data_IF_053518655595
#
_entry.id   IF_053518655595
#
_cell.length_a   1.000
_cell.length_b   1.000
_cell.length_c   1.000
_cell.angle_alpha   90.00
_cell.angle_beta   90.00
_cell.angle_gamma   90.00
#
_symmetry.space_group_name_H-M   'P 1'
#
loop_
_entity.id
_entity.type
_entity.pdbx_description
1 polymer ?
#
# COMPACT_ATOMS: atom_id res chain seq x y z
N UNK A 1 22.92 34.27 -44.97
CA UNK A 1 21.59 34.72 -43.89
C UNK A 1 20.82 33.38 -43.63
N UNK A 2 20.46 32.55 -45.19
CA UNK A 2 19.24 31.75 -44.94
C UNK A 2 19.64 30.75 -43.87
N UNK A 3 20.74 30.31 -43.97
CA UNK A 3 21.29 28.96 -43.32
C UNK A 3 21.45 29.53 -41.89
N UNK A 4 21.85 30.61 -41.91
CA UNK A 4 21.45 31.13 -40.01
C UNK A 4 20.60 31.01 -39.36
N UNK A 5 19.48 31.64 -40.22
CA UNK A 5 17.72 31.25 -39.90
C UNK A 5 17.47 29.91 -39.74
N UNK A 6 17.75 29.01 -40.77
CA UNK A 6 17.30 27.69 -40.18
C UNK A 6 17.98 26.95 -38.71
N UNK A 7 19.60 27.22 -38.84
CA UNK A 7 20.06 26.89 -37.46
C UNK A 7 19.56 27.32 -36.62
N UNK A 8 18.96 28.23 -36.07
CA UNK A 8 18.21 29.05 -35.07
C UNK A 8 16.38 28.58 -35.05
N UNK A 9 16.21 28.43 -36.10
CA UNK A 9 14.70 27.52 -35.65
C UNK A 9 14.85 26.13 -35.37
N UNK A 10 15.88 25.09 -35.93
CA UNK A 10 16.01 23.79 -35.40
C UNK A 10 16.45 23.47 -34.29
N UNK A 11 17.61 24.93 -33.47
CA UNK A 11 17.50 25.29 -32.24
C UNK A 11 16.45 25.19 -31.15
N UNK A 12 15.06 26.29 -31.59
CA UNK A 12 14.37 26.67 -30.90
C UNK A 12 13.55 24.91 -30.78
N UNK A 13 13.30 24.17 -32.02
CA UNK A 13 12.27 23.02 -31.95
C UNK A 13 13.09 22.47 -31.05
N UNK A 14 14.22 21.95 -30.94
CA UNK A 14 14.75 20.92 -30.18
C UNK A 14 14.68 21.29 -28.67
N UNK A 15 15.11 23.06 -28.20
CA UNK A 15 15.07 23.28 -27.12
C UNK A 15 12.98 23.12 -26.41
N UNK A 16 12.02 23.69 -27.00
CA UNK A 16 10.67 22.90 -27.21
C UNK A 16 10.72 21.57 -26.80
N UNK A 17 11.15 20.79 -27.32
CA UNK A 17 10.91 19.54 -27.31
C UNK A 17 11.98 18.83 -26.27
N UNK A 18 12.65 19.23 -25.14
CA UNK A 18 13.11 18.79 -24.19
C UNK A 18 12.65 19.76 -23.48
N UNK A 19 12.29 20.67 -23.41
CA UNK A 19 11.19 21.25 -22.23
C UNK A 19 10.05 20.67 -22.04
N UNK A 20 9.48 20.76 -23.04
CA UNK A 20 8.22 19.40 -23.34
C UNK A 20 7.94 18.33 -22.09
N UNK A 21 9.22 17.81 -22.81
CA UNK A 21 9.39 16.25 -22.29
C UNK A 21 9.87 16.48 -20.60
N UNK A 22 10.67 17.59 -20.34
CA UNK A 22 11.00 17.51 -18.90
C UNK A 22 9.97 17.45 -17.77
N UNK A 23 8.98 18.75 -18.43
CA UNK A 23 7.30 18.76 -17.87
C UNK A 23 6.77 17.51 -17.63
N UNK A 24 6.78 17.12 -18.90
CA UNK A 24 5.62 16.25 -19.07
C UNK A 24 5.98 14.83 -18.74
N UNK A 25 7.15 14.60 -17.92
CA UNK A 25 7.34 13.18 -17.70
C UNK A 25 6.83 13.11 -16.46
N UNK A 26 5.97 11.78 -16.03
CA UNK A 26 5.43 11.12 -15.02
C UNK A 26 6.60 11.39 -13.86
N UNK A 27 5.90 12.05 -12.93
CA UNK A 27 7.39 12.19 -11.86
C UNK A 27 6.90 10.42 -11.22
N UNK A 28 7.81 9.95 -11.00
CA UNK A 28 7.75 8.61 -9.92
C UNK A 28 7.36 8.91 -8.42
N UNK A 29 6.75 9.25 -8.04
CA UNK A 29 6.09 9.53 -6.46
C UNK A 29 6.92 8.47 -5.65
N UNK A 30 7.29 7.32 -6.09
CA UNK A 30 7.87 6.63 -5.30
C UNK A 30 9.59 6.15 -5.46
N UNK A 31 9.72 7.15 -6.07
CA UNK A 31 10.96 7.23 -6.05
C UNK A 31 12.13 7.26 -5.25
N UNK A 32 12.08 8.03 -4.32
CA UNK A 32 12.92 8.48 -3.00
C UNK A 32 11.99 7.00 -1.81
N UNK A 33 10.92 6.46 -2.18
CA UNK A 33 10.46 5.73 -1.45
C UNK A 33 11.97 4.42 -0.89
N UNK A 34 11.55 4.23 0.71
CA UNK A 34 12.66 2.55 0.89
C UNK A 34 11.73 1.53 0.29
N UNK A 35 12.64 0.27 0.22
CA UNK A 35 12.07 -0.84 -0.19
C UNK A 35 12.33 -1.65 0.93
N UNK A 36 11.32 -2.58 1.20
CA UNK A 36 11.16 -3.21 2.37
C UNK A 36 11.17 -4.64 1.12
N UNK A 37 12.30 -5.75 1.28
CA UNK A 37 12.60 -6.80 0.27
C UNK A 37 12.13 -8.15 1.42
N UNK A 38 11.40 -9.26 1.38
CA UNK A 38 11.17 -10.45 2.07
C UNK A 38 12.27 -11.53 1.32
N UNK A 39 13.14 -11.82 1.38
CA UNK A 39 13.94 -13.05 0.45
C UNK A 39 13.49 -13.96 0.97
N UNK A 40 13.37 -14.41 1.95
CA UNK A 40 12.49 -15.89 1.99
C UNK A 40 11.26 -16.14 1.35
N UNK A 41 10.77 -15.55 1.04
CA UNK A 41 9.21 -15.46 0.35
C UNK A 41 9.25 -14.63 -1.13
N UNK A 42 9.47 -14.52 -1.07
CA UNK A 42 10.47 -13.57 -2.47
C UNK A 42 9.39 -13.13 -3.24
N UNK A 43 9.21 -11.52 -2.37
CA UNK A 43 8.79 -10.24 -2.77
C UNK A 43 9.21 -9.64 -2.25
N UNK A 44 8.80 -8.14 -2.65
CA UNK A 44 9.25 -6.41 -2.51
C UNK A 44 8.07 -5.77 -2.48
N UNK A 45 8.55 -4.47 -1.80
CA UNK A 45 7.55 -3.52 -1.75
C UNK A 45 8.29 -2.46 -1.39
N UNK A 46 7.63 -1.44 -1.93
CA UNK A 46 8.04 0.12 -1.63
C UNK A 46 7.36 0.91 -0.23
N UNK A 47 7.63 2.01 0.55
CA UNK A 47 7.17 2.34 1.40
C UNK A 47 8.18 3.93 1.78
N UNK A 48 7.15 5.23 1.84
CA UNK A 48 7.50 6.44 2.54
C UNK A 48 7.88 6.10 4.02
N UNK A 49 9.24 6.31 4.06
CA UNK A 49 9.94 6.15 5.61
C UNK A 49 9.45 7.02 6.76
N UNK A 50 8.99 8.10 6.15
CA UNK A 50 8.86 9.41 6.93
C UNK A 50 7.18 9.39 7.63
N UNK A 51 6.87 8.07 6.30
CA UNK A 51 5.11 7.74 6.84
C UNK A 51 5.49 6.76 7.75
N UNK A 52 6.21 6.19 8.38
CA UNK A 52 6.12 4.55 9.04
C UNK A 52 6.71 5.00 10.37
N UNK A 53 5.72 4.36 11.33
CA UNK A 53 6.26 4.46 12.64
C UNK A 53 6.38 2.60 13.21
N UNK A 54 7.10 2.05 13.55
CA UNK A 54 7.57 0.91 13.80
C UNK A 54 7.33 0.67 14.99
N UNK A 55 5.82 0.47 15.32
CA UNK A 55 4.90 -0.05 16.68
C UNK A 55 5.58 -1.34 16.95
N UNK A 56 6.52 -1.71 17.70
CA UNK A 56 6.44 -3.11 18.03
C UNK A 56 7.74 -3.20 18.99
N UNK A 57 8.16 -3.83 19.76
CA UNK A 57 8.81 -4.36 20.45
C UNK A 57 10.16 -5.32 19.68
N UNK A 58 11.06 -4.57 19.38
CA UNK A 58 12.43 -5.16 18.60
C UNK A 58 12.46 -6.58 17.75
N UNK A 59 11.63 -6.92 17.63
CA UNK A 59 11.16 -8.42 17.02
C UNK A 59 10.00 -8.22 15.69
N UNK A 60 10.51 -7.63 14.97
CA UNK A 60 9.52 -7.80 13.57
C UNK A 60 9.55 -9.31 13.66
N UNK A 61 8.09 -9.84 13.85
CA UNK A 61 7.80 -11.41 13.51
C UNK A 61 7.31 -11.25 11.72
N UNK A 62 8.88 -11.71 11.17
CA UNK A 62 9.04 -11.74 9.74
C UNK A 62 7.78 -12.47 8.61
N UNK A 63 6.79 -12.50 9.05
CA UNK A 63 5.30 -12.53 8.69
C UNK A 63 4.17 -11.87 8.49
N UNK A 64 4.77 -10.67 9.42
CA UNK A 64 3.77 -9.44 10.07
C UNK A 64 4.19 -8.19 9.23
N UNK A 65 4.48 -7.70 8.23
CA UNK A 65 4.73 -6.42 7.95
C UNK A 65 3.50 -5.37 8.03
N UNK A 66 3.82 -4.48 9.18
CA UNK A 66 2.72 -3.45 9.22
C UNK A 66 2.83 -2.11 9.23
N UNK A 67 2.49 -1.15 8.23
CA UNK A 67 2.66 -0.25 7.95
C UNK A 67 1.81 1.02 8.26
N UNK A 68 1.87 2.06 8.85
CA UNK A 68 1.43 3.08 9.96
C UNK A 68 1.55 4.27 9.18
N UNK A 69 0.78 5.13 8.62
CA UNK A 69 1.08 6.34 8.31
C UNK A 69 1.67 7.31 9.71
N UNK A 70 2.57 7.83 9.80
CA UNK A 70 2.91 8.91 10.90
C UNK A 70 2.86 10.19 9.94
N UNK A 71 1.65 10.33 10.25
CA UNK A 71 1.45 12.10 10.20
C UNK A 71 1.83 13.12 11.17
N UNK A 72 2.87 13.25 11.67
CA UNK A 72 3.16 14.37 12.61
C UNK A 72 2.99 14.18 13.78
N UNK A 73 3.56 12.81 14.77
CA UNK A 73 3.62 12.40 16.34
C UNK A 73 4.54 12.08 16.42
N UNK A 74 5.58 12.62 18.12
CA UNK A 74 6.49 11.51 18.83
C UNK A 74 6.35 9.69 18.29
N UNK A 75 7.43 9.29 18.27
CA UNK A 75 7.12 7.72 18.02
C UNK A 75 6.35 6.99 19.43
N UNK A 76 6.67 7.60 20.84
CA UNK A 76 6.29 6.92 21.93
C UNK A 76 4.69 7.27 21.91
N UNK A 77 4.24 8.07 21.84
CA UNK A 77 2.70 8.56 21.90
C UNK A 77 1.49 7.82 21.08
N UNK A 78 2.34 7.41 20.05
CA UNK A 78 1.45 6.62 18.67
C UNK A 78 0.45 5.07 18.94
N UNK A 79 1.62 4.61 19.62
CA UNK A 79 0.67 3.14 20.70
C UNK A 79 -0.36 3.31 21.18
N UNK A 80 -0.31 4.76 22.07
CA UNK A 80 -1.26 5.04 22.77
C UNK A 80 -1.97 5.99 22.42
N UNK A 81 -2.33 6.39 21.20
CA UNK A 81 -3.33 7.43 20.41
C UNK A 81 -4.45 6.89 19.66
N UNK A 82 -5.21 5.59 19.51
CA UNK A 82 -5.74 5.01 19.13
C UNK A 82 -6.92 5.41 19.36
N UNK A 83 -6.89 6.50 20.26
CA UNK A 83 -8.30 8.04 20.44
C UNK A 83 -8.68 9.16 19.78
N UNK A 84 -7.23 9.60 19.06
CA UNK A 84 -7.53 10.73 18.09
C UNK A 84 -7.56 10.35 16.81
N UNK A 85 -9.12 10.18 16.30
CA UNK A 85 -9.57 9.20 15.27
C UNK A 85 -9.64 9.67 13.74
N UNK A 86 -10.16 10.71 13.35
CA UNK A 86 -10.48 11.28 12.32
C UNK A 86 -8.97 11.14 11.36
N UNK A 87 -7.90 10.60 11.30
CA UNK A 87 -6.61 10.56 10.60
C UNK A 87 -5.90 8.96 10.77
N UNK A 88 -6.79 8.43 11.53
CA UNK A 88 -6.13 7.21 11.81
C UNK A 88 -6.15 6.16 10.44
N UNK A 89 -4.72 5.73 10.12
CA UNK A 89 -5.18 4.44 9.09
C UNK A 89 -4.27 3.87 9.25
N UNK A 90 -4.55 2.41 8.57
CA UNK A 90 -3.61 1.47 8.64
C UNK A 90 -3.63 0.76 7.79
N UNK A 91 -1.87 0.32 7.26
CA UNK A 91 -2.15 -0.67 6.22
C UNK A 91 -1.13 -1.68 7.03
N UNK A 92 -2.03 -3.08 6.91
CA UNK A 92 -1.20 -3.77 7.21
C UNK A 92 -0.90 -4.92 5.95
N UNK A 93 0.17 -5.94 5.73
CA UNK A 93 0.46 -6.51 5.11
C UNK A 93 1.19 -7.77 5.65
N UNK A 94 0.21 -9.33 5.76
CA UNK A 94 0.61 -10.62 6.09
C UNK A 94 0.17 -11.78 5.58
N UNK A 95 1.55 -12.36 5.57
CA UNK A 95 1.38 -13.79 4.77
C UNK A 95 0.58 -14.63 5.61
N UNK A 96 -0.55 -15.31 4.91
CA UNK A 96 -1.94 -15.78 6.08
C UNK A 96 -1.68 -17.14 4.95
N UNK A 97 -0.96 -17.96 4.07
CA UNK A 97 -0.77 -18.69 3.43
C UNK A 97 0.90 -19.18 2.76
N UNK A 98 0.96 -20.65 3.01
CA UNK A 98 2.51 -20.82 3.04
C UNK A 98 2.73 -22.37 2.18
N UNK A 99 2.60 -22.64 0.75
CA UNK A 99 2.39 -23.78 0.14
C UNK A 99 1.11 -24.39 0.15
N UNK A 100 0.03 -23.53 0.15
CA UNK A 100 -1.03 -23.83 0.60
C UNK A 100 -1.87 -23.95 1.56
N UNK A 101 -0.12 -24.42 3.01
CA UNK A 101 -0.94 -23.90 4.49
C UNK A 101 -1.15 -22.77 5.01
N UNK A 102 -2.20 -22.63 5.78
CA UNK A 102 -2.95 -21.45 6.36
C UNK A 102 -1.80 -20.89 7.91
N UNK A 103 -0.82 -19.79 7.99
CA UNK A 103 -0.36 -19.43 8.80
C UNK A 103 -1.06 -19.06 9.97
N UNK A 104 -0.48 -18.94 11.38
CA UNK A 104 -1.20 -18.54 12.75
C UNK A 104 -2.06 -17.06 11.96
N UNK A 105 -1.29 -16.50 11.23
CA UNK A 105 -1.64 -14.71 11.16
C UNK A 105 -2.86 -15.21 9.98
N UNK A 106 -3.08 -16.00 9.34
CA UNK A 106 -4.24 -16.21 8.29
C UNK A 106 -5.40 -17.51 8.99
N UNK A 107 -4.60 -17.99 9.91
CA UNK A 107 -6.03 -18.47 10.61
C UNK A 107 -6.57 -17.24 11.57
N UNK A 108 -6.04 -16.23 12.00
CA UNK A 108 -6.50 -15.22 13.11
C UNK A 108 -7.70 -14.19 11.62
N UNK A 109 -7.17 -13.99 10.43
CA UNK A 109 -7.56 -13.59 9.78
C UNK A 109 -9.41 -14.04 9.26
N UNK A 110 -8.98 -15.54 9.15
CA UNK A 110 -10.52 -16.16 8.35
C UNK A 110 -11.15 -16.33 9.63
N UNK A 111 -10.92 -16.33 10.93
CA UNK A 111 -11.50 -16.45 12.25
C UNK A 111 -12.48 -15.27 12.27
N UNK A 112 -11.93 -13.78 11.84
CA UNK A 112 -12.17 -12.85 12.15
C UNK A 112 -13.08 -12.42 11.39
N UNK A 113 -12.69 -12.92 9.83
CA UNK A 113 -13.89 -13.05 8.77
C UNK A 113 -14.96 -13.59 9.05
N UNK A 114 -15.07 -14.81 9.33
CA UNK A 114 -15.80 -15.56 9.92
C UNK A 114 -17.11 -15.19 10.98
N UNK A 115 -16.43 -14.67 11.81
CA UNK A 115 -16.85 -13.99 12.95
C UNK A 115 -17.91 -12.52 12.16
N UNK A 116 -17.49 -12.27 11.39
CA UNK A 116 -18.42 -11.26 10.81
C UNK A 116 -19.03 -11.17 10.02
N UNK A 117 -19.18 -12.22 9.52
CA UNK A 117 -20.26 -12.70 8.35
C UNK A 117 -21.09 -11.64 7.30
N UNK A 118 -19.58 -10.80 6.49
CA UNK A 118 -20.03 -9.80 5.49
C UNK A 118 -19.29 -9.89 4.38
N UNK A 119 -20.47 -9.41 3.52
CA UNK A 119 -20.12 -9.59 2.10
C UNK A 119 -19.71 -8.39 1.91
N UNK A 120 -18.35 -8.44 0.96
CA UNK A 120 -18.02 -6.72 0.87
C UNK A 120 -18.93 -5.95 0.09
N UNK A 121 -18.87 -4.49 0.45
CA UNK A 121 -19.87 -3.17 0.07
C UNK A 121 -19.56 -3.55 -1.54
N UNK A 122 -18.04 -3.63 -1.78
CA UNK A 122 -18.14 -3.49 -2.75
C UNK A 122 -16.70 -4.87 -3.74
N UNK A 123 -16.16 -5.27 -4.65
CA UNK A 123 -15.12 -5.47 -5.11
C UNK A 123 -14.81 -4.73 -6.59
N UNK A 124 -13.64 -4.84 -6.70
CA UNK A 124 -13.34 -4.34 -8.38
C UNK A 124 -11.83 -4.91 -8.79
N UNK A 125 -11.57 -5.31 -9.83
CA UNK A 125 -10.31 -5.80 -10.63
C UNK A 125 -9.33 -4.68 -10.54
N UNK A 126 -8.05 -5.00 -10.04
CA UNK A 126 -7.42 -4.24 -9.73
C UNK A 126 -5.23 -4.88 -10.21
N UNK A 127 -4.87 -4.21 -10.82
CA UNK A 127 -3.40 -4.69 -11.25
C UNK A 127 -2.49 -4.46 -10.16
N UNK A 128 -1.60 -5.84 -9.65
CA UNK A 128 -0.28 -5.43 -8.97
C UNK A 128 0.63 -6.47 -8.80
N UNK A 129 1.46 -5.95 -9.38
CA UNK A 129 2.51 -6.35 -10.39
C UNK A 129 2.18 -6.67 -11.37
N UNK A 130 2.21 -7.70 -12.12
CA UNK A 130 1.62 -8.69 -13.36
C UNK A 130 0.53 -9.64 -13.15
N UNK A 131 -0.41 -9.28 -11.84
CA UNK A 131 -1.64 -10.08 -11.33
C UNK A 131 -2.73 -9.30 -11.66
N UNK A 132 -4.00 -10.09 -11.68
CA UNK A 132 -4.72 -9.30 -11.55
C UNK A 132 -5.63 -10.03 -10.55
N UNK A 133 -5.74 -9.07 -9.63
CA UNK A 133 -6.41 -9.49 -8.26
C UNK A 133 -8.09 -8.77 -8.09
N UNK A 134 -8.97 -9.38 -6.89
CA UNK A 134 -9.89 -8.50 -5.95
C UNK A 134 -9.16 -7.52 -5.66
N UNK A 135 -9.44 -5.98 -5.20
CA UNK A 135 -10.21 -5.46 -3.97
C UNK A 135 -11.15 -5.11 -3.83
N UNK A 136 -11.63 -5.19 -2.26
CA UNK A 136 -12.83 -5.98 -2.38
C UNK A 136 -12.95 -4.41 -0.42
N UNK A 137 -14.08 -3.74 -0.73
CA UNK A 137 -14.50 -2.95 0.74
C UNK A 137 -15.55 -3.30 1.61
N UNK A 138 -14.79 -3.14 2.78
CA UNK A 138 -15.97 -3.78 3.63
C UNK A 138 -16.55 -2.12 4.00
N UNK A 139 -17.59 -2.20 4.97
CA UNK A 139 -18.10 -1.22 6.23
C UNK A 139 -17.62 -2.09 7.57
N UNK A 140 -17.40 -1.28 8.70
CA UNK A 140 -17.37 -0.98 9.92
C UNK A 140 -18.48 -0.62 10.33
N UNK A 141 -19.48 -1.34 11.38
CA UNK A 141 -20.91 -1.19 12.11
C UNK A 141 -20.64 -1.00 13.29
N UNK A 142 -21.97 -0.36 14.20
CA UNK A 142 -21.43 -0.39 15.57
C UNK A 142 -21.54 -1.60 16.77
N UNK A 143 -21.47 -2.78 15.55
CA UNK A 143 -21.48 -4.47 16.22
C UNK A 143 -19.45 -4.82 16.51
N UNK A 144 -19.26 -4.00 15.69
CA UNK A 144 -17.58 -4.15 15.53
C UNK A 144 -16.59 -3.22 16.52
N UNK A 145 -17.34 -2.38 17.43
CA UNK A 145 -16.98 -1.62 19.06
C UNK A 145 -16.08 -0.40 18.31
N UNK A 146 -15.22 -0.62 18.87
CA UNK A 146 -13.94 0.33 18.68
C UNK A 146 -13.67 0.91 17.10
N UNK A 147 -13.61 -0.40 16.41
CA UNK A 147 -13.22 -0.28 14.75
C UNK A 147 -14.26 0.27 14.07
N UNK A 148 -15.56 0.45 14.77
CA UNK A 148 -16.94 1.53 13.81
C UNK A 148 -16.34 2.57 13.56
N UNK A 149 -15.33 3.22 13.89
CA UNK A 149 -15.12 4.95 13.84
C UNK A 149 -14.06 4.52 12.31
N UNK A 150 -13.75 3.68 12.12
CA UNK A 150 -13.02 3.55 11.01
C UNK A 150 -14.08 3.74 9.82
N UNK A 151 -15.04 3.44 9.92
CA UNK A 151 -16.08 3.05 9.09
C UNK A 151 -15.95 2.21 7.69
N UNK A 152 -14.71 1.69 7.49
CA UNK A 152 -14.67 0.82 6.84
C UNK A 152 -12.94 0.17 6.72
N UNK A 153 -12.68 -0.74 5.97
CA UNK A 153 -11.70 -1.52 5.48
C UNK A 153 -11.99 -1.34 3.52
N UNK A 154 -10.38 -1.47 3.23
CA UNK A 154 -10.19 -2.31 2.33
C UNK A 154 -9.25 -3.56 2.22
N UNK A 155 -9.54 -4.50 1.25
CA UNK A 155 -8.83 -6.06 1.33
C UNK A 155 -8.03 -5.84 -0.03
N UNK A 156 -6.76 -6.49 0.12
CA UNK A 156 -6.34 -7.19 -1.62
C UNK A 156 -5.81 -8.45 -1.19
N UNK A 157 -5.88 -9.52 -1.86
CA UNK A 157 -5.74 -11.06 -1.61
C UNK A 157 -4.62 -11.57 -2.80
N UNK A 158 -3.22 -11.22 -2.62
CA UNK A 158 -2.64 -11.54 -3.52
C UNK A 158 -2.13 -12.93 -3.63
N UNK A 159 -1.55 -13.69 -4.46
CA UNK A 159 -1.63 -15.14 -4.58
C UNK A 159 -0.85 -15.56 -5.63
N UNK A 160 0.34 -16.05 -5.69
CA UNK A 160 1.13 -16.83 -6.85
C UNK A 160 1.10 -18.28 -6.78
N UNK A 161 0.53 -18.89 -5.66
CA UNK A 161 0.30 -20.46 -5.60
C UNK A 161 1.47 -21.13 -4.82
N UNK A 162 2.21 -20.42 -4.50
CA UNK A 162 3.26 -20.62 -3.45
C UNK A 162 2.93 -20.03 -2.15
N UNK A 163 2.86 -18.49 -1.91
CA UNK A 163 2.38 -17.89 -0.90
C UNK A 163 1.04 -17.08 -0.89
N UNK A 164 0.48 -16.91 -0.37
CA UNK A 164 -1.02 -15.70 -0.15
C UNK A 164 -0.77 -14.48 0.75
N UNK A 165 -0.68 -13.59 0.32
CA UNK A 165 -0.81 -12.39 0.93
C UNK A 165 -1.59 -11.54 1.10
N UNK A 166 -2.56 -11.17 2.45
CA UNK A 166 -3.75 -9.97 2.42
C UNK A 166 -2.92 -8.55 2.85
N UNK A 167 -3.15 -8.04 2.07
CA UNK A 167 -2.75 -6.37 2.06
C UNK A 167 -4.27 -5.51 2.92
N UNK A 168 -4.18 -5.53 3.74
CA UNK A 168 -5.48 -4.06 4.08
C UNK A 168 -4.90 -2.98 4.49
N UNK A 169 -6.01 -1.89 4.49
CA UNK A 169 -6.36 -0.70 5.21
C UNK A 169 -7.17 -0.29 5.45
N UNK A 170 -7.09 -0.19 6.69
CA UNK A 170 -7.78 0.54 7.90
C UNK A 170 -8.44 1.92 7.56
N UNK A 171 -9.64 1.92 7.48
CA UNK A 171 -9.98 3.55 7.51
C UNK A 171 -10.19 3.70 6.19
N UNK A 172 -11.40 4.82 5.77
CA UNK A 172 -11.73 5.50 4.87
C UNK A 172 -11.02 6.59 4.13
N UNK A 173 -10.08 6.87 5.35
CA UNK A 173 -9.74 8.53 4.39
C UNK A 173 -8.88 8.31 2.93
N UNK A 174 -9.45 9.38 2.42
CA UNK A 174 -8.60 9.26 0.80
C UNK A 174 -7.70 9.70 0.96
N UNK A 175 -6.47 10.35 1.93
CA UNK A 175 -4.97 9.91 1.93
C UNK A 175 -4.12 8.58 2.07
N UNK A 176 -4.94 8.09 3.09
CA UNK A 176 -4.82 6.50 3.13
C UNK A 176 -4.96 5.41 1.80
N UNK A 177 -6.17 6.07 1.86
CA UNK A 177 -6.51 5.12 0.30
C UNK A 177 -5.49 4.89 -0.72
N UNK A 178 -5.23 6.39 -1.14
CA UNK A 178 -4.28 6.74 -2.18
C UNK A 178 -2.95 6.15 -1.65
N UNK A 179 -2.42 6.36 -0.69
CA UNK A 179 -1.05 5.88 -0.44
C UNK A 179 -1.24 4.04 0.21
N UNK A 180 -2.02 3.72 0.26
CA UNK A 180 -2.60 1.85 0.25
C UNK A 180 -2.42 1.71 -1.18
N UNK A 181 -3.09 2.26 -2.00
CA UNK A 181 -3.20 1.82 -3.88
C UNK A 181 -1.51 2.20 -4.49
N UNK A 182 -0.92 2.91 -3.79
CA UNK A 182 0.50 3.90 -4.35
C UNK A 182 1.18 2.47 -4.27
N UNK A 183 1.40 2.17 -2.75
CA UNK A 183 2.07 0.58 -1.91
C UNK A 183 1.92 -0.15 -2.91
N UNK A 184 0.85 -0.88 -3.05
CA UNK A 184 0.05 -1.77 -4.25
C UNK A 184 0.72 -1.92 -5.33
N UNK A 185 0.81 -0.71 -5.75
CA UNK A 185 1.50 -0.41 -7.28
C UNK A 185 2.81 -0.68 -7.32
N UNK A 186 3.87 -1.38 -6.46
CA UNK A 186 5.26 -0.72 -6.06
C UNK A 186 5.53 -2.87 -5.79
N UNK A 187 4.19 -3.48 -5.14
CA UNK A 187 4.36 -4.83 -5.17
C UNK A 187 5.08 -5.76 -6.07
N UNK A 188 5.77 -6.52 -6.12
CA UNK A 188 6.44 -7.66 -6.75
C UNK A 188 7.05 -8.67 -6.24
N UNK A 189 6.61 -9.95 -6.57
CA UNK A 189 7.11 -11.33 -6.62
C UNK A 189 8.71 -11.25 -7.29
N UNK A 190 9.75 -11.14 -6.05
CA UNK A 190 11.17 -11.57 -6.92
C UNK A 190 11.18 -13.11 -7.45
N UNK A 191 10.85 -14.15 -6.89
CA UNK A 191 11.13 -15.40 -7.08
C UNK A 191 10.11 -16.03 -8.15
#
# INVERSE_FOLDING_TARGET
MKTTILIIIGILILSSISYGSYYWWPKDETANWQTYKNEQYGFEVKYQKNKFANCGPDKIDPEIFSLFPSDEMDEIKYCESINNTDTFSEIVMEIVKIDGVVTKSGQRIIQYQNGLNRSPLSSKEIIVGNLKIAEKSYEFTEQDGPLAQLKGYQEVMIDNGKITIVATHLGVNESGVKLFEQILSTFKFTK
#
